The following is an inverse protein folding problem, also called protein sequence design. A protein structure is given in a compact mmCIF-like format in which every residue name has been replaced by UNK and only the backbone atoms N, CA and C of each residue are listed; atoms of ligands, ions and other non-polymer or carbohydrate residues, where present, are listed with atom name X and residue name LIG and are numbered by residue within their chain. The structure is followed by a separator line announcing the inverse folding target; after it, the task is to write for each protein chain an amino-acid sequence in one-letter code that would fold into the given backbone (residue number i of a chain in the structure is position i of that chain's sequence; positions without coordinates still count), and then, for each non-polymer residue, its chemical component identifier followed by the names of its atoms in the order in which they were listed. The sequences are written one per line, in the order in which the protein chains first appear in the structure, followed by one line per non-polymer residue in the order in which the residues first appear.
data_IF_820645688643
#
_entry.id   IF_820645688643
#
_cell.length_a   1.000
_cell.length_b   1.000
_cell.length_c   1.000
_cell.angle_alpha   90.00
_cell.angle_beta   90.00
_cell.angle_gamma   90.00
#
_symmetry.space_group_name_H-M   'P 1'
#
loop_
_entity.id
_entity.type
_entity.pdbx_description
1 polymer ?
#
# COMPACT_ATOMS: atom_id res chain seq x y z
N UNK A 1 11.95 -12.47 -14.74
CA UNK A 1 10.89 -11.23 -14.83
C UNK A 1 10.75 -10.81 -15.76
N UNK A 2 9.62 -10.63 -16.12
CA UNK A 2 8.84 -10.21 -17.29
C UNK A 2 9.13 -8.95 -17.92
N UNK A 3 9.90 -9.13 -19.05
CA UNK A 3 11.16 -7.80 -19.83
C UNK A 3 9.64 -6.79 -21.11
N UNK A 4 8.31 -7.52 -21.04
CA UNK A 4 7.97 -7.13 -21.91
C UNK A 4 6.32 -6.31 -20.96
N UNK A 5 6.67 -5.78 -19.71
CA UNK A 5 5.81 -4.81 -18.44
C UNK A 5 5.39 -3.98 -18.86
N UNK A 6 6.35 -2.89 -19.58
CA UNK A 6 6.37 -1.50 -20.27
C UNK A 6 4.75 -1.55 -21.19
N UNK A 7 4.99 -3.11 -21.74
CA UNK A 7 4.22 -3.31 -23.55
C UNK A 7 2.59 -3.45 -22.65
N UNK A 8 2.68 -4.30 -21.88
CA UNK A 8 1.61 -5.12 -20.99
C UNK A 8 0.98 -3.78 -20.64
N UNK A 9 1.48 -2.79 -19.47
CA UNK A 9 1.14 -1.29 -18.74
C UNK A 9 0.55 -0.63 -20.00
N UNK A 10 0.93 -0.71 -20.87
CA UNK A 10 0.60 0.30 -22.40
C UNK A 10 -0.42 0.23 -22.90
N UNK A 11 -1.02 -1.22 -23.06
CA UNK A 11 -1.60 -1.75 -24.09
C UNK A 11 -3.26 -1.73 -22.76
N UNK A 12 -2.83 -1.62 -21.66
CA UNK A 12 -4.05 -1.54 -20.58
C UNK A 12 -4.55 -0.39 -20.71
N UNK A 13 -3.71 0.17 -20.46
CA UNK A 13 -4.10 2.07 -20.64
C UNK A 13 -4.79 2.73 -21.51
N UNK A 14 -4.50 2.47 -23.21
CA UNK A 14 -5.54 2.17 -24.06
C UNK A 14 -6.94 1.82 -23.64
N UNK A 15 -7.10 1.18 -22.64
CA UNK A 15 -8.30 0.90 -22.57
C UNK A 15 -8.88 1.16 -21.12
N UNK A 16 -8.25 2.01 -20.87
CA UNK A 16 -8.48 2.72 -19.68
C UNK A 16 -8.40 2.13 -17.96
N UNK A 17 -7.58 0.92 -18.16
CA UNK A 17 -7.31 0.24 -16.68
C UNK A 17 -6.22 1.38 -15.85
N UNK A 18 -6.23 1.06 -14.61
CA UNK A 18 -5.32 1.75 -13.32
C UNK A 18 -4.18 0.69 -13.53
N UNK A 19 -3.43 0.50 -13.56
CA UNK A 19 -2.15 0.14 -13.01
C UNK A 19 -1.48 0.60 -11.80
N UNK A 20 -1.66 -1.11 -11.06
CA UNK A 20 -0.60 -0.56 -9.94
C UNK A 20 0.74 -1.90 -10.05
N UNK A 21 1.75 -1.65 -9.60
CA UNK A 21 2.86 -2.41 -9.98
C UNK A 21 3.43 -3.40 -8.63
N UNK A 22 3.04 -4.61 -7.93
CA UNK A 22 3.42 -5.26 -6.81
C UNK A 22 5.01 -5.31 -7.00
N UNK A 23 5.62 -5.22 -6.22
CA UNK A 23 7.61 -5.17 -6.97
C UNK A 23 7.98 -5.50 -5.23
N UNK A 24 9.13 -6.47 -5.63
CA UNK A 24 10.55 -6.28 -4.66
C UNK A 24 11.20 -5.20 -4.62
N UNK A 25 11.16 -4.27 -6.01
CA UNK A 25 12.38 -3.56 -6.19
C UNK A 25 13.84 -3.69 -6.41
N UNK A 26 13.81 -4.79 -7.13
CA UNK A 26 15.12 -5.16 -7.02
C UNK A 26 15.61 -4.55 -8.55
N UNK A 27 14.58 -4.52 -9.63
CA UNK A 27 14.47 -3.92 -10.62
C UNK A 27 14.51 -2.41 -10.91
N UNK A 28 13.78 -2.13 -10.14
CA UNK A 28 13.93 -0.63 -9.86
C UNK A 28 15.05 0.40 -9.82
N UNK A 29 15.69 -0.71 -8.74
CA UNK A 29 17.19 0.21 -7.64
C UNK A 29 18.04 -0.30 -8.91
N UNK A 30 17.94 -1.60 -9.40
CA UNK A 30 19.33 -1.83 -10.42
C UNK A 30 19.51 -1.12 -11.95
N UNK A 31 18.24 -0.95 -12.52
CA UNK A 31 18.03 -0.83 -13.73
C UNK A 31 17.84 0.85 -14.21
N UNK A 32 18.92 1.69 -14.42
CA UNK A 32 18.67 2.74 -14.63
C UNK A 32 17.33 3.27 -16.00
N UNK A 33 16.71 3.93 -14.90
CA UNK A 33 16.31 4.67 -16.27
C UNK A 33 14.48 3.98 -16.61
N UNK A 34 14.64 2.24 -15.45
CA UNK A 34 13.14 1.77 -15.74
C UNK A 34 12.09 2.31 -15.12
N UNK A 35 12.27 2.87 -14.10
CA UNK A 35 10.72 3.74 -13.16
C UNK A 35 10.61 4.71 -14.22
N UNK A 36 10.97 5.24 -15.07
CA UNK A 36 10.88 5.98 -16.24
C UNK A 36 9.96 5.54 -17.29
N UNK A 37 10.28 4.56 -17.61
CA UNK A 37 10.10 3.23 -18.93
C UNK A 37 8.24 3.30 -18.72
N UNK A 38 8.31 2.85 -17.08
CA UNK A 38 7.29 2.38 -16.53
C UNK A 38 6.51 3.26 -16.60
N UNK A 39 6.71 4.54 -16.08
CA UNK A 39 5.61 5.98 -16.10
C UNK A 39 5.59 5.92 -17.07
N UNK A 40 6.12 6.10 -18.36
CA UNK A 40 5.99 6.71 -20.02
C UNK A 40 4.90 5.43 -20.44
N UNK A 41 4.65 3.76 -19.70
CA UNK A 41 4.06 3.08 -20.41
C UNK A 41 2.84 3.32 -19.93
N UNK A 42 2.24 4.39 -18.72
CA UNK A 42 1.24 4.55 -18.01
C UNK A 42 1.31 4.01 -16.95
N UNK A 43 2.15 3.70 -16.22
CA UNK A 43 2.32 2.69 -14.54
C UNK A 43 1.95 4.18 -13.56
N UNK A 44 0.75 4.07 -12.75
CA UNK A 44 0.03 4.93 -12.22
C UNK A 44 1.21 4.62 -10.57
N UNK A 45 1.34 3.27 -9.86
CA UNK A 45 1.53 3.07 -8.56
C UNK A 45 2.59 2.07 -8.49
N UNK A 46 3.64 1.85 -7.93
CA UNK A 46 4.42 1.09 -7.42
C UNK A 46 4.04 0.33 -6.15
N UNK A 47 3.89 -0.50 -5.83
CA UNK A 47 3.37 -1.53 -4.62
C UNK A 47 4.85 -2.04 -3.97
N UNK A 48 5.97 -1.42 -3.04
CA UNK A 48 6.97 -1.35 -3.36
C UNK A 48 6.96 -2.25 -1.92
N UNK A 49 7.22 -3.80 -2.00
CA UNK A 49 7.64 -4.63 -0.78
C UNK A 49 8.89 -4.24 0.08
N UNK A 50 8.71 -3.83 1.52
CA UNK A 50 9.18 -2.76 2.45
C UNK A 50 8.84 -3.41 3.84
N UNK A 51 10.00 -4.29 4.08
CA UNK A 51 9.71 -4.94 5.44
C UNK A 51 9.91 -4.78 6.00
N UNK A 52 11.05 -3.73 6.33
CA UNK A 52 11.81 -3.02 7.71
C UNK A 52 12.98 -2.02 7.22
N UNK A 53 13.56 -1.29 7.98
CA UNK A 53 14.34 -0.30 8.29
C UNK A 53 15.93 -0.49 8.11
N UNK A 54 16.40 -2.09 8.23
CA UNK A 54 17.54 -2.62 8.80
C UNK A 54 17.90 -4.07 7.88
N UNK A 55 18.47 -4.10 7.60
CA UNK A 55 19.47 -5.51 6.95
C UNK A 55 18.98 -6.89 7.73
N UNK A 56 18.97 -6.97 8.76
CA UNK A 56 18.48 -8.18 9.74
C UNK A 56 17.20 -8.69 8.84
N UNK A 57 16.04 -7.51 9.29
CA UNK A 57 14.73 -8.51 8.79
C UNK A 57 14.41 -8.86 7.44
N UNK A 58 15.33 -7.94 6.37
CA UNK A 58 15.69 -8.64 4.88
C UNK A 58 16.01 -10.01 5.09
N UNK A 59 17.10 -10.35 5.49
CA UNK A 59 18.26 -11.54 5.80
C UNK A 59 16.78 -12.50 6.52
N UNK A 60 16.61 -12.19 7.72
CA UNK A 60 15.45 -13.15 8.24
C UNK A 60 14.42 -13.44 7.20
N UNK A 61 13.72 -12.37 6.67
CA UNK A 61 12.75 -12.55 5.85
C UNK A 61 12.60 -13.13 4.31
N UNK A 62 13.77 -12.64 3.72
CA UNK A 62 14.01 -12.55 2.65
C UNK A 62 15.37 -13.36 1.86
N UNK A 63 16.22 -13.56 2.88
CA UNK A 63 17.57 -14.36 3.09
C UNK A 63 18.32 -13.64 1.95
N UNK A 64 18.37 -12.47 2.13
CA UNK A 64 19.56 -11.75 1.64
C UNK A 64 19.30 -10.01 2.48
N UNK A 65 20.65 -9.14 2.47
CA UNK A 65 20.54 -7.42 2.66
C UNK A 65 19.67 -7.11 1.62
N UNK A 66 18.80 -6.19 1.96
CA UNK A 66 18.18 -5.23 0.56
C UNK A 66 17.83 -3.90 0.83
N UNK A 67 18.53 -3.35 2.83
CA UNK A 67 17.50 -1.83 2.65
C UNK A 67 18.30 -1.26 1.75
N UNK A 68 19.52 -1.18 1.13
CA UNK A 68 20.08 -0.09 0.16
C UNK A 68 19.54 -0.35 -1.07
N UNK A 69 19.32 -1.33 -1.36
CA UNK A 69 18.17 -1.62 -2.89
C UNK A 69 16.52 -0.77 -2.78
N UNK A 70 15.93 -1.07 -1.42
CA UNK A 70 14.97 -0.77 -1.55
C UNK A 70 15.23 1.00 -1.24
N UNK A 71 15.87 2.24 -0.62
CA UNK A 71 16.12 3.12 -0.70
C UNK A 71 16.26 3.83 -1.82
N UNK A 72 17.16 3.15 -3.21
CA UNK A 72 17.72 3.38 -4.15
C UNK A 72 16.31 3.16 -5.16
N UNK A 73 15.50 1.91 -4.61
CA UNK A 73 14.27 1.95 -5.57
C UNK A 73 13.18 3.16 -5.42
N UNK A 74 12.95 3.63 -3.96
CA UNK A 74 11.83 4.56 -3.77
C UNK A 74 13.29 6.32 -4.63
N UNK A 75 13.62 5.92 -4.14
CA UNK A 75 14.41 7.22 -5.17
C UNK A 75 14.65 7.57 -6.46
N UNK A 76 15.14 6.43 -7.19
CA UNK A 76 14.18 5.91 -8.36
C UNK A 76 12.82 6.25 -9.00
N UNK A 77 12.14 5.50 -8.35
CA UNK A 77 10.64 5.98 -8.44
C UNK A 77 10.53 7.49 -8.64
N UNK A 78 10.90 7.94 -7.06
CA UNK A 78 10.63 9.56 -6.94
C UNK A 78 10.80 10.34 -7.78
N UNK A 79 12.17 9.93 -8.43
CA UNK A 79 12.86 10.61 -10.09
C UNK A 79 12.18 11.20 -10.90
N UNK A 80 11.20 9.45 -10.77
CA UNK A 80 10.44 9.47 -12.23
C UNK A 80 9.02 9.69 -12.13
N UNK A 81 8.46 10.54 -10.89
CA UNK A 81 7.47 10.54 -10.58
C UNK A 81 6.38 9.84 -10.38
N UNK A 82 6.65 8.37 -10.02
CA UNK A 82 5.94 7.60 -9.94
C UNK A 82 5.57 7.61 -8.10
N UNK A 83 4.23 7.24 -7.96
CA UNK A 83 3.59 7.29 -6.42
C UNK A 83 4.12 5.43 -6.03
N UNK A 84 4.42 5.64 -4.62
CA UNK A 84 4.83 4.57 -3.99
C UNK A 84 3.90 4.37 -2.97
N UNK A 85 3.47 2.98 -2.45
CA UNK A 85 3.00 2.96 -1.53
C UNK A 85 3.89 1.53 -0.64
N UNK A 86 4.76 1.60 0.33
CA UNK A 86 5.61 0.92 1.13
C UNK A 86 4.86 -0.15 1.72
N UNK A 87 5.19 -1.38 1.16
CA UNK A 87 3.99 -2.91 1.66
C UNK A 87 4.82 -3.78 2.68
N UNK A 88 4.98 -3.22 3.41
CA UNK A 88 5.80 -4.38 4.67
C UNK A 88 4.98 -5.49 4.75
N UNK A 89 5.28 -6.44 5.00
CA UNK A 89 4.97 -7.66 5.56
C UNK A 89 5.24 -7.94 6.95
N UNK A 90 4.29 -7.97 8.12
CA UNK A 90 4.46 -7.63 9.50
C UNK A 90 4.71 -8.58 10.21
N UNK A 91 5.96 -9.49 10.85
CA UNK A 91 5.91 -10.82 11.31
C UNK A 91 6.76 -10.47 12.62
N UNK A 92 5.43 -11.47 13.99
CA UNK A 92 6.07 -11.27 14.95
C UNK A 92 7.06 -12.09 15.30
N UNK A 93 7.84 -10.84 16.18
CA UNK A 93 9.09 -11.00 16.81
C UNK A 93 10.11 -10.79 15.70
N UNK A 94 9.83 -10.21 14.67
CA UNK A 94 10.94 -10.18 13.82
C UNK A 94 11.13 -8.69 13.18
N UNK A 95 9.85 -8.06 12.08
CA UNK A 95 9.70 -6.61 12.66
C UNK A 95 8.78 -5.76 12.98
N UNK A 96 8.12 -6.75 13.95
CA UNK A 96 6.73 -5.96 14.53
C UNK A 96 6.93 -4.42 15.15
N UNK A 97 8.07 -4.62 16.02
CA UNK A 97 8.79 -3.79 16.33
C UNK A 97 9.72 -2.64 15.45
N UNK A 98 9.51 -2.69 14.46
CA UNK A 98 10.02 -1.94 13.42
C UNK A 98 8.90 -0.92 12.52
N UNK A 99 7.20 -0.79 12.80
CA UNK A 99 6.05 -0.28 12.45
C UNK A 99 6.08 0.97 12.56
N UNK A 100 6.53 1.94 13.43
CA UNK A 100 6.73 3.06 13.40
C UNK A 100 8.18 3.94 13.17
N UNK A 101 9.03 2.92 12.58
CA UNK A 101 10.46 3.42 12.09
C UNK A 101 9.79 3.35 10.16
N UNK A 102 9.37 2.26 10.41
CA UNK A 102 8.47 2.16 8.81
C UNK A 102 7.66 3.10 8.43
N UNK A 103 6.53 3.39 9.10
CA UNK A 103 5.70 4.59 9.32
C UNK A 103 6.68 5.93 8.99
N UNK A 104 7.81 6.24 9.61
CA UNK A 104 8.57 7.48 10.11
C UNK A 104 9.17 7.78 8.36
N UNK A 105 9.96 5.98 7.61
CA UNK A 105 10.47 6.66 6.52
C UNK A 105 9.69 6.68 5.56
N UNK A 106 8.60 6.27 5.48
CA UNK A 106 7.29 7.16 5.00
C UNK A 106 7.57 7.85 4.58
N UNK A 107 7.34 8.86 5.95
CA UNK A 107 7.46 10.26 6.11
C UNK A 107 7.86 10.92 5.46
N UNK A 108 9.29 10.49 6.16
CA UNK A 108 11.11 11.66 5.42
C UNK A 108 10.90 11.82 3.99
N UNK A 109 10.12 10.43 3.47
CA UNK A 109 10.38 10.60 2.30
C UNK A 109 9.47 10.99 1.11
N UNK A 110 8.47 11.35 2.21
CA UNK A 110 7.38 12.51 1.25
C UNK A 110 8.07 13.62 1.52
N UNK A 111 9.30 13.98 2.03
CA UNK A 111 9.69 15.30 1.67
C UNK A 111 10.51 15.46 0.62
N UNK A 112 11.02 14.23 0.59
CA UNK A 112 12.04 14.28 -0.56
C UNK A 112 11.74 14.50 -1.97
N UNK A 113 10.53 14.50 -2.41
CA UNK A 113 10.02 14.17 -3.34
C UNK A 113 8.14 14.94 -3.44
N UNK A 114 7.61 15.71 -3.60
CA UNK A 114 7.06 16.98 -3.85
C UNK A 114 5.47 16.12 -3.79
N UNK A 115 5.21 14.08 -3.78
CA UNK A 115 4.06 13.67 -4.29
C UNK A 115 4.26 12.44 -3.56
N UNK A 116 2.99 12.49 -3.14
CA UNK A 116 2.02 11.50 -2.60
C UNK A 116 2.86 9.97 -1.87
N UNK A 117 2.90 9.88 -1.16
CA UNK A 117 3.14 8.48 -0.54
C UNK A 117 1.85 7.85 -0.17
N UNK A 118 1.02 6.86 -0.64
CA UNK A 118 0.08 6.70 -0.28
C UNK A 118 0.19 4.78 0.12
N UNK A 119 -0.17 4.93 1.05
CA UNK A 119 -0.73 3.26 2.03
C UNK A 119 0.28 2.62 2.28
N UNK A 120 0.47 2.31 3.76
CA UNK A 120 1.39 1.07 3.76
C UNK A 120 0.34 0.04 4.06
N UNK A 121 0.47 -1.02 3.53
CA UNK A 121 -0.72 -2.45 3.33
C UNK A 121 0.55 -3.15 3.96
N UNK A 122 -0.17 -3.76 5.21
CA UNK A 122 0.26 -4.46 6.01
C UNK A 122 -0.67 -5.54 6.14
N UNK A 123 0.62 -6.58 5.59
CA UNK A 123 0.56 -8.29 5.08
C UNK A 123 0.70 -9.09 6.29
N UNK A 124 0.40 -10.25 6.19
CA UNK A 124 0.75 -10.99 7.48
C UNK A 124 0.77 -12.61 6.13
N UNK A 125 1.95 -12.79 6.27
CA UNK A 125 2.66 -14.09 5.74
C UNK A 125 2.24 -15.15 6.24
N UNK A 126 1.79 -16.24 6.50
CA UNK A 126 1.50 -17.65 6.89
C UNK A 126 2.80 -18.51 7.43
N UNK A 127 3.29 -18.68 8.13
CA UNK A 127 4.14 -19.38 8.91
C UNK A 127 3.76 -21.06 8.74
N UNK A 128 4.35 -21.93 8.64
CA UNK A 128 4.29 -23.37 8.46
C UNK A 128 3.83 -23.76 9.94
N UNK A 129 4.04 -22.78 11.23
CA UNK A 129 3.33 -23.17 12.43
C UNK A 129 2.25 -22.14 12.99
N UNK A 130 1.19 -22.37 14.21
CA UNK A 130 0.50 -21.29 14.52
C UNK A 130 1.63 -20.29 15.69
N UNK A 131 1.56 -19.25 14.95
CA UNK A 131 2.42 -17.94 15.51
C UNK A 131 1.54 -18.30 17.59
N UNK A 132 2.55 -18.28 18.45
CA UNK A 132 2.19 -18.01 19.79
C UNK A 132 1.48 -17.09 20.11
N UNK A 133 1.86 -15.88 19.36
CA UNK A 133 1.37 -14.09 19.44
C UNK A 133 1.36 -13.50 17.83
N UNK A 134 -0.18 -14.08 17.37
CA UNK A 134 -0.23 -13.66 16.64
C UNK A 134 -0.61 -11.94 16.20
N UNK A 135 -0.60 -11.36 15.00
CA UNK A 135 -1.14 -9.83 15.18
C UNK A 135 -2.23 -9.99 14.34
N UNK A 136 -3.36 -9.24 15.04
CA UNK A 136 -4.54 -9.00 15.03
C UNK A 136 -4.52 -7.33 14.62
N UNK A 137 -5.38 -7.06 14.46
CA UNK A 137 -5.97 -5.31 14.12
C UNK A 137 -5.56 -4.75 15.39
N UNK A 138 -6.24 -4.82 16.31
CA UNK A 138 -6.26 -4.06 17.70
C UNK A 138 -4.87 -4.34 18.43
N UNK A 139 -4.07 -4.97 18.21
CA UNK A 139 -2.63 -5.36 18.43
C UNK A 139 -1.97 -4.07 17.33
N UNK A 140 -2.03 -4.61 16.00
CA UNK A 140 -1.42 -3.57 14.88
C UNK A 140 -1.68 -1.73 15.27
N UNK A 141 -2.97 -2.04 15.14
CA UNK A 141 -3.42 -0.32 16.17
C UNK A 141 -2.26 -0.31 17.04
N UNK A 142 -2.44 -1.16 18.23
CA UNK A 142 -1.55 -0.27 19.34
C UNK A 142 -0.13 0.22 19.02
N UNK A 143 0.50 -1.19 18.33
CA UNK A 143 1.96 -1.29 17.81
C UNK A 143 2.45 0.27 17.34
N UNK A 144 1.09 0.56 16.04
CA UNK A 144 1.42 1.69 15.81
C UNK A 144 1.58 3.30 16.43
N UNK A 145 0.46 3.43 17.54
CA UNK A 145 0.09 4.72 18.16
C UNK A 145 1.33 4.17 19.11
N UNK A 146 1.75 3.61 19.89
CA UNK A 146 3.37 3.04 20.33
C UNK A 146 4.31 3.69 20.06
N UNK A 147 4.45 3.37 18.62
CA UNK A 147 6.02 3.30 18.49
C UNK A 147 5.78 4.26 17.24
N UNK A 148 5.01 5.37 17.12
CA UNK A 148 4.87 6.47 16.51
C UNK A 148 4.81 7.48 17.47
N UNK A 149 4.93 7.03 18.91
CA UNK A 149 4.74 8.67 20.32
C UNK A 149 3.48 8.91 20.25
N UNK A 150 2.26 8.38 19.49
CA UNK A 150 0.74 8.67 19.50
C UNK A 150 0.91 10.31 18.52
N UNK A 151 1.62 10.01 17.83
CA UNK A 151 1.81 10.82 16.11
C UNK A 151 0.07 10.21 15.92
N UNK A 152 -0.13 9.04 15.47
CA UNK A 152 -0.93 8.35 15.03
C UNK A 152 -1.59 7.43 15.95
N UNK A 153 -3.29 7.93 16.27
CA UNK A 153 -3.84 7.51 17.51
C UNK A 153 -4.88 6.40 16.75
N UNK A 154 -5.10 5.36 17.69
CA UNK A 154 -6.25 4.14 17.74
C UNK A 154 -7.10 4.75 17.58
N UNK A 155 -7.71 5.86 17.43
CA UNK A 155 -9.34 6.54 17.29
C UNK A 155 -9.46 6.94 15.57
N UNK A 156 -7.95 7.51 15.45
CA UNK A 156 -7.29 7.79 13.90
C UNK A 156 -8.27 6.98 13.09
N UNK A 157 -8.43 5.40 13.50
CA UNK A 157 -8.43 4.59 12.43
C UNK A 157 -9.93 4.13 12.15
N UNK A 158 -10.41 3.67 10.80
CA UNK A 158 -11.43 3.38 10.50
C UNK A 158 -11.42 1.73 9.94
N UNK A 159 -12.24 0.93 10.07
CA UNK A 159 -12.50 -0.48 9.04
C UNK A 159 -12.41 0.09 7.48
N UNK A 160 -11.96 -0.81 7.26
CA UNK A 160 -12.39 -0.43 5.44
C UNK A 160 -14.05 -0.80 5.05
N UNK A 161 -14.24 0.40 4.06
CA UNK A 161 -15.82 0.34 3.57
C UNK A 161 -16.19 -0.35 2.71
N UNK A 162 -15.47 -1.63 1.78
CA UNK A 162 -15.82 -2.25 0.88
C UNK A 162 -15.73 -3.67 1.33
N UNK A 163 -14.41 -4.29 2.06
CA UNK A 163 -14.31 -5.55 2.30
C UNK A 163 -14.86 -5.58 4.25
N UNK A 164 -15.17 -6.59 4.54
CA UNK A 164 -15.41 -6.77 6.25
C UNK A 164 -14.17 -6.12 6.48
N UNK A 165 -15.26 -5.61 7.78
CA UNK A 165 -14.34 -4.83 8.96
C UNK A 165 -13.66 -5.48 10.14
N UNK A 166 -13.37 -6.65 10.23
CA UNK A 166 -12.15 -8.01 10.21
C UNK A 166 -11.32 -8.03 9.22
N UNK A 167 -11.31 -7.65 8.35
CA UNK A 167 -10.11 -7.73 7.23
C UNK A 167 -8.96 -6.40 7.12
N UNK A 168 -9.28 -5.48 7.14
CA UNK A 168 -8.90 -4.13 7.06
C UNK A 168 -8.94 -2.86 8.18
N UNK A 169 -8.05 -1.69 8.18
CA UNK A 169 -8.03 -0.79 8.91
C UNK A 169 -7.19 0.57 7.69
N UNK A 170 -7.96 1.90 8.28
CA UNK A 170 -7.07 2.73 7.12
C UNK A 170 -7.08 4.17 7.84
N UNK A 171 -6.61 4.63 7.95
CA UNK A 171 -6.33 6.30 8.63
C UNK A 171 -5.73 7.16 7.34
N UNK A 172 -5.99 8.51 6.62
CA UNK A 172 -5.71 9.26 6.05
C UNK A 172 -5.56 10.86 6.89
N UNK A 173 -3.98 11.26 6.52
CA UNK A 173 -3.53 12.57 7.19
C UNK A 173 -3.07 13.52 6.47
N UNK A 174 -3.45 14.52 6.61
CA UNK A 174 -2.66 16.05 5.69
C UNK A 174 -1.42 16.16 7.03
N UNK A 175 0.03 16.28 6.23
CA UNK A 175 0.97 16.68 6.88
C UNK A 175 0.83 18.44 7.01
N UNK A 176 1.10 18.52 8.22
CA UNK A 176 1.32 20.01 8.30
C UNK A 176 2.95 20.91 8.88
N UNK A 177 3.50 19.70 9.00
CA UNK A 177 5.11 19.77 9.19
C UNK A 177 5.76 18.61 9.56
N UNK A 178 6.90 18.78 9.85
CA UNK A 178 8.10 17.52 10.05
C UNK A 178 7.50 16.23 11.04
N UNK A 179 7.07 16.90 11.99
CA UNK A 179 5.89 15.91 13.04
C UNK A 179 4.43 16.34 13.40
N UNK A 180 4.01 17.22 12.91
CA UNK A 180 2.79 17.30 13.01
C UNK A 180 1.37 16.56 11.48
N UNK A 181 0.51 15.71 12.19
CA UNK A 181 -0.39 15.20 11.22
C UNK A 181 -1.68 15.67 11.31
N UNK A 182 -2.66 16.14 10.50
CA UNK A 182 -3.75 15.97 10.76
C UNK A 182 -4.69 15.53 10.46
N UNK A 183 -5.52 14.75 11.45
CA UNK A 183 -6.54 13.45 10.00
C UNK A 183 -7.45 14.34 9.71
N UNK A 184 -7.66 13.63 8.10
CA UNK A 184 -8.50 13.81 7.69
C UNK A 184 -9.45 13.67 7.69
N UNK A 185 -10.59 14.05 8.04
CA UNK A 185 -11.79 13.55 8.93
C UNK A 185 -12.54 12.15 8.20
N UNK A 186 -12.66 11.58 8.40
CA UNK A 186 -13.67 10.26 7.68
C UNK A 186 -14.56 11.03 8.19
N UNK A 187 -15.07 10.72 6.15
CA UNK A 187 -16.80 10.87 5.93
C UNK A 187 -17.29 10.31 6.80
N UNK A 188 -17.75 10.60 7.64
CA UNK A 188 -18.94 9.79 8.40
C UNK A 188 -19.82 9.20 7.23
N UNK A 189 -19.76 8.16 6.61
CA UNK A 189 -20.88 7.79 5.37
C UNK A 189 -22.46 7.60 6.32
N UNK A 190 -22.99 8.33 6.21
CA UNK A 190 -24.82 8.60 6.17
C UNK A 190 -24.59 7.10 5.00
N UNK A 191 -25.36 6.01 5.43
CA UNK A 191 -25.36 4.94 5.29
C UNK A 191 -25.19 4.17 3.79
N UNK A 192 -23.65 3.45 3.70
CA UNK A 192 -23.43 2.96 2.51
C UNK A 192 -23.98 1.96 2.17
N UNK A 193 -24.92 2.41 1.83
CA UNK A 193 -26.04 1.80 0.58
C UNK A 193 -26.32 2.62 -1.19
N UNK A 194 -25.49 3.46 -1.23
CA UNK A 194 -25.38 4.15 -2.52
C UNK A 194 -24.03 4.42 -3.04
N UNK A 195 -23.04 3.55 -2.73
CA UNK A 195 -21.36 3.78 -3.52
C UNK A 195 -21.54 3.23 -4.58
N UNK A 196 -21.64 3.35 -5.93
CA UNK A 196 -21.55 2.74 -7.02
C UNK A 196 -20.39 2.22 -7.29
N UNK A 197 -20.06 1.42 -8.62
CA UNK A 197 -18.36 0.58 -8.51
C UNK A 197 -17.64 1.57 -9.10
N UNK A 198 -18.22 3.16 -9.67
CA UNK A 198 -17.44 4.21 -10.91
C UNK A 198 -17.07 5.24 -9.32
N UNK A 199 -18.17 5.50 -8.35
CA UNK A 199 -17.64 5.76 -7.24
C UNK A 199 -16.06 5.38 -6.84
N UNK A 200 -16.42 3.90 -6.32
CA UNK A 200 -14.79 3.00 -5.49
C UNK A 200 -13.87 2.90 -6.88
N UNK A 201 -14.06 2.71 -7.81
CA UNK A 201 -12.70 3.24 -8.92
C UNK A 201 -12.44 4.32 -8.49
N UNK A 202 -13.09 5.34 -8.50
CA UNK A 202 -12.38 6.63 -8.69
C UNK A 202 -12.09 7.13 -7.58
N UNK A 203 -12.36 6.51 -6.53
CA UNK A 203 -11.43 6.29 -4.45
C UNK A 203 -10.29 5.86 -5.03
N UNK A 204 -10.19 4.48 -5.64
CA UNK A 204 -8.84 4.14 -5.86
C UNK A 204 -8.46 4.75 -6.50
N UNK A 205 -8.59 5.09 -8.13
CA UNK A 205 -7.85 6.55 -8.73
C UNK A 205 -7.29 7.19 -7.96
N UNK A 206 -8.10 8.13 -7.41
CA UNK A 206 -7.48 9.61 -6.91
C UNK A 206 -6.61 9.11 -5.32
N UNK A 207 -6.89 8.27 -4.51
CA UNK A 207 -5.88 7.32 -3.71
C UNK A 207 -4.42 6.80 -3.59
N UNK A 208 -4.47 6.43 -5.13
CA UNK A 208 -3.04 5.98 -5.60
C UNK A 208 -2.34 6.04 -6.43
N UNK A 209 -3.20 6.80 -7.46
CA UNK A 209 -2.40 7.41 -8.20
C UNK A 209 -1.53 8.95 -8.13
N UNK A 210 -0.71 9.27 -8.81
CA UNK A 210 -0.02 9.84 -8.66
C UNK A 210 -0.73 11.23 -9.48
N UNK A 211 -1.25 12.19 -8.93
CA UNK A 211 -1.89 13.53 -9.73
C UNK A 211 -0.53 14.25 -10.67
N UNK A 212 -1.04 13.77 -12.14
CA UNK A 212 -0.23 15.05 -12.94
C UNK A 212 -1.21 15.96 -13.30
N UNK A 213 -2.14 16.48 -12.50
CA UNK A 213 -2.35 17.56 -12.39
C UNK A 213 -1.38 18.57 -11.91
N UNK A 214 -0.38 18.82 -12.52
CA UNK A 214 0.29 20.32 -12.64
C UNK A 214 -0.35 21.02 -12.76
N UNK A 215 -1.17 22.36 -12.03
CA UNK A 215 -0.93 23.46 -12.42
C UNK A 215 -0.36 24.32 -13.06
N UNK A 216 -0.16 24.53 -14.76
CA UNK A 216 1.10 25.13 -15.33
C UNK A 216 1.34 26.34 -14.34
N UNK A 217 2.65 26.40 -14.06
CA UNK A 217 2.62 28.27 -13.61
C UNK A 217 2.68 29.10 -13.90
N UNK A 218 2.89 28.70 -15.30
CA UNK A 218 2.25 29.94 -16.32
C UNK A 218 0.60 30.43 -16.21
N UNK A 219 -0.34 29.61 -15.61
CA UNK A 219 -1.38 30.22 -15.69
C UNK A 219 -2.12 31.01 -14.35
N UNK A 220 -1.46 30.75 -13.45
CA UNK A 220 -2.03 31.48 -12.29
C UNK A 220 -1.76 32.40 -12.02
N UNK A 221 -2.29 33.54 -12.38
CA UNK A 221 -2.33 34.82 -12.21
C UNK A 221 -3.59 34.69 -10.71
N UNK A 222 -4.09 34.19 -10.24
CA UNK A 222 -4.79 34.40 -8.90
C UNK A 222 -4.95 32.93 -8.72
N UNK A 223 -4.39 32.06 -7.71
CA UNK A 223 -5.40 31.18 -7.18
C UNK A 223 -5.21 31.27 -6.14
N UNK A 224 -6.69 31.04 -6.27
CA UNK A 224 -7.60 31.51 -4.62
C UNK A 224 -7.11 30.40 -3.37
N UNK A 225 -7.51 30.68 -2.46
CA UNK A 225 -7.14 29.64 -1.08
C UNK A 225 -7.69 28.90 -0.69
N UNK A 226 -9.11 28.39 -1.76
CA UNK A 226 -9.56 27.19 -2.16
C UNK A 226 -8.70 25.90 -2.95
N UNK A 227 -8.00 26.81 -3.90
CA UNK A 227 -6.44 25.97 -4.86
C UNK A 227 -5.85 25.69 -4.31
N UNK A 228 -4.99 26.12 -3.70
CA UNK A 228 -3.85 26.52 -2.87
C UNK A 228 -4.06 25.06 -1.61
N UNK A 229 -5.22 24.99 -1.10
CA UNK A 229 -5.69 24.16 0.08
C UNK A 229 -6.08 22.64 -0.50
N UNK A 230 -6.93 22.56 -2.04
CA UNK A 230 -6.98 21.33 -2.58
C UNK A 230 -5.44 20.70 -2.94
N UNK A 231 -4.50 21.55 -3.65
CA UNK A 231 -3.09 21.09 -4.21
C UNK A 231 -2.26 21.12 -2.68
N UNK A 232 -2.30 21.09 -1.22
CA UNK A 232 -1.61 20.66 -0.08
C UNK A 232 -2.24 19.66 -0.11
N UNK A 233 -4.26 19.36 0.22
CA UNK A 233 -4.35 18.05 0.46
C UNK A 233 -3.53 17.00 -0.87
N UNK A 234 -4.21 17.32 -1.88
CA UNK A 234 -3.47 16.26 -2.93
C UNK A 234 -2.38 15.54 -2.85
N UNK A 235 -1.19 17.19 -2.27
CA UNK A 235 0.42 17.13 -2.47
C UNK A 235 1.01 16.32 -0.74
N UNK A 236 0.06 16.63 0.02
CA UNK A 236 0.25 16.71 1.43
C UNK A 236 -0.19 15.24 2.47
N UNK A 237 -0.89 14.34 1.42
CA UNK A 237 -1.69 13.42 1.58
C UNK A 237 -1.32 12.11 2.46
N UNK A 238 -1.04 12.00 3.52
CA UNK A 238 -0.02 10.40 4.14
C UNK A 238 -1.41 9.41 4.24
N UNK A 239 -1.59 8.40 3.63
CA UNK A 239 -2.18 7.64 3.88
C UNK A 239 -1.97 6.17 4.63
N UNK A 240 -2.49 5.42 5.68
CA UNK A 240 -1.98 4.23 6.47
C UNK A 240 -3.06 3.36 6.06
N UNK A 241 -2.97 2.62 5.48
CA UNK A 241 -3.89 1.20 5.88
C UNK A 241 -3.68 0.06 6.18
N UNK A 242 -3.76 -0.76 6.57
CA UNK A 242 -3.41 -2.29 7.51
C UNK A 242 -4.59 -3.09 6.00
N UNK A 243 -4.04 -4.41 6.00
CA UNK A 243 -4.62 -5.80 6.01
C UNK A 243 -4.33 -6.98 6.57
N UNK A 244 -5.35 -7.68 7.12
CA UNK A 244 -5.00 -8.93 7.81
C UNK A 244 -5.69 -10.13 7.04
N UNK A 245 -5.19 -10.71 6.16
CA UNK A 245 -5.42 -12.15 5.08
C UNK A 245 -5.71 -12.69 6.15
N UNK A 246 -6.48 -13.97 5.92
CA UNK A 246 -6.99 -15.00 6.61
C UNK A 246 -5.81 -16.25 5.95
N UNK A 247 -5.16 -17.24 7.29
CA UNK A 247 -4.45 -18.16 6.83
C UNK A 247 -5.13 -19.35 7.21
N UNK A 248 -4.30 -20.62 7.55
CA UNK A 248 -5.26 -21.66 7.81
C UNK A 248 -5.53 -22.21 8.98
N UNK A 249 -5.37 -20.88 10.19
CA UNK A 249 -5.31 -21.13 11.42
C UNK A 249 -6.82 -20.16 11.62
N UNK A 250 -7.19 -19.85 11.28
CA UNK A 250 -7.77 -18.61 11.50
C UNK A 250 -8.94 -17.71 10.02
N UNK A 251 -9.12 -19.08 9.73
CA UNK A 251 -10.06 -19.09 8.09
C UNK A 251 -11.75 -19.47 8.84
N UNK A 252 -12.61 -18.14 8.16
CA UNK A 252 -13.66 -17.69 8.05
C UNK A 252 -14.26 -17.94 6.70
N UNK A 253 -14.84 -19.43 6.63
CA UNK A 253 -15.77 -19.50 5.19
C UNK A 253 -16.66 -18.40 4.77
N UNK A 254 -17.69 -17.72 5.55
CA UNK A 254 -18.47 -16.62 5.32
C UNK A 254 -17.95 -15.36 5.16
N UNK A 255 -16.62 -14.87 5.77
CA UNK A 255 -15.49 -13.81 5.31
C UNK A 255 -15.54 -13.95 3.87
N UNK A 256 -14.49 -15.38 3.67
CA UNK A 256 -14.10 -15.64 2.48
C UNK A 256 -14.95 -15.68 1.41
N UNK A 257 -16.14 -16.14 1.23
CA UNK A 257 -17.24 -16.32 0.21
C UNK A 257 -17.82 -15.00 0.15
N UNK A 258 -17.78 -14.13 1.06
CA UNK A 258 -17.98 -12.36 0.54
C UNK A 258 -16.14 -11.51 -0.04
N UNK A 259 -15.22 -11.78 -0.49
CA UNK A 259 -14.51 -11.02 -0.50
C UNK A 259 -14.00 -11.22 -2.17
N UNK A 260 -14.05 -9.76 -2.21
CA UNK A 260 -14.09 -9.45 -4.01
C UNK A 260 -12.67 -9.13 -4.06
N UNK A 261 -11.63 -9.26 -3.15
CA UNK A 261 -9.90 -9.44 -3.86
C UNK A 261 -9.87 -10.73 -4.23
N UNK A 262 -9.31 -10.70 -5.19
CA UNK A 262 -9.06 -12.19 -6.15
C UNK A 262 -8.21 -12.47 -6.99
N UNK A 263 -7.70 -13.19 -6.91
CA UNK A 263 -6.95 -13.80 -7.95
C UNK A 263 -7.20 -14.63 -9.51
N UNK A 264 -6.93 -14.08 -10.55
CA UNK A 264 -7.40 -14.79 -11.59
C UNK A 264 -6.93 -16.37 -11.92
N UNK A 265 -7.08 -16.99 -11.46
CA UNK A 265 -6.34 -18.52 -11.85
C UNK A 265 -6.89 -19.01 -13.07
N UNK A 266 -6.35 -19.79 -14.41
CA UNK A 266 -6.51 -20.44 -15.30
C UNK A 266 -7.38 -21.32 -15.28
N UNK A 267 -7.30 -22.70 -14.23
CA UNK A 267 -8.19 -23.95 -13.69
C UNK A 267 -9.53 -23.55 -13.20
N UNK A 268 -9.48 -22.23 -11.82
CA UNK A 268 -10.54 -22.22 -11.17
C UNK A 268 -11.29 -20.59 -11.24
N UNK A 269 -10.73 -19.96 -12.06
CA UNK A 269 -11.47 -18.82 -12.26
C UNK A 269 -10.94 -17.86 -11.34
N UNK A 270 -12.00 -16.90 -10.79
CA UNK A 270 -12.11 -15.84 -9.88
C UNK A 270 -12.03 -16.86 -8.17
N UNK A 271 -10.76 -16.38 -7.47
CA UNK A 271 -10.33 -16.95 -6.44
C UNK A 271 -9.72 -16.07 -5.08
N UNK A 272 -10.89 -16.55 -4.25
CA UNK A 272 -10.31 -15.08 -3.26
C UNK A 272 -8.89 -14.72 -2.91
N UNK A 273 -8.44 -14.15 -2.70
CA UNK A 273 -7.01 -13.73 -1.97
C UNK A 273 -6.48 -14.74 -1.12
N UNK A 274 -6.80 -14.41 0.16
CA UNK A 274 -6.63 -15.92 1.06
C UNK A 274 -6.81 -17.40 0.84
N UNK A 275 -7.50 -17.39 0.07
CA UNK A 275 -7.80 -19.15 -0.55
C UNK A 275 -6.79 -19.34 -1.17
N UNK A 276 -6.57 -18.42 -2.45
CA UNK A 276 -5.48 -18.56 -3.33
C UNK A 276 -4.22 -18.95 -2.77
N UNK A 277 -3.93 -18.17 -1.24
CA UNK A 277 -2.75 -18.50 -0.60
C UNK A 277 -2.67 -19.45 0.20
N UNK A 278 -3.55 -20.21 0.55
CA UNK A 278 -3.66 -21.50 1.17
C UNK A 278 -2.64 -22.57 1.18
N UNK A 279 -1.92 -23.08 2.36
CA UNK A 279 -1.19 -24.49 1.83
C UNK A 279 -2.04 -25.33 2.68
N UNK A 280 -1.72 -26.54 2.26
CA UNK A 280 -2.10 -27.68 3.14
C UNK A 280 -1.23 -27.83 4.21
N UNK A 281 -1.58 -28.88 5.14
CA UNK A 281 -0.56 -29.16 6.41
C UNK A 281 0.74 -29.38 5.71
N UNK A 282 1.34 -30.01 4.74
CA UNK A 282 2.91 -30.08 4.15
C UNK A 282 3.06 -29.09 3.27
N UNK A 283 2.41 -28.03 3.56
CA UNK A 283 3.19 -26.49 2.87
C UNK A 283 3.22 -26.62 1.28
N UNK A 284 2.00 -27.45 1.00
CA UNK A 284 1.53 -27.33 -0.69
C UNK A 284 0.49 -26.30 -0.65
N UNK A 285 0.45 -25.35 -2.07
CA UNK A 285 -0.17 -24.64 -2.08
C UNK A 285 -1.67 -25.06 -2.80
N UNK A 286 -2.72 -24.93 -2.19
CA UNK A 286 -3.99 -25.74 -2.92
C UNK A 286 -4.47 -24.57 -4.11
N UNK A 287 -4.03 -23.44 -4.43
CA UNK A 287 -4.56 -23.31 -6.04
C UNK A 287 -3.23 -22.85 -6.72
N UNK A 288 -1.83 -22.54 -6.27
CA UNK A 288 -0.68 -21.82 -7.06
C UNK A 288 0.09 -23.00 -7.45
N UNK A 289 0.62 -23.08 -8.50
CA UNK A 289 1.58 -24.34 -9.29
C UNK A 289 2.87 -23.99 -8.97
#
# INVERSE_FOLDING_TARGET
MRDDLPEIIHMGREKDYIFQLNTNGIRLAREEGYAGKLKKAGLNTVFLQFDGVTDQVYETLRGQAMMELKKKAVLNCSEAELGIALVPVIAPGVNDMQVGNILKFGLDHMLCSWRTFSAYQLFWQMFQKRPQNPITIPKMLRLIEEQTEGLMKIEDFAGGGAENPYCSFHASYLRKGERELKLLEKKSGKGCCCTTSDDSRQYVENQWSYSTKTYDEGEMTQTDALDEFLIRIHNETFAVSGMIFQDAWNLDLDRLKRCYICEVDPDHGMVPFCAYNLTNLKGIYLYRK
#
